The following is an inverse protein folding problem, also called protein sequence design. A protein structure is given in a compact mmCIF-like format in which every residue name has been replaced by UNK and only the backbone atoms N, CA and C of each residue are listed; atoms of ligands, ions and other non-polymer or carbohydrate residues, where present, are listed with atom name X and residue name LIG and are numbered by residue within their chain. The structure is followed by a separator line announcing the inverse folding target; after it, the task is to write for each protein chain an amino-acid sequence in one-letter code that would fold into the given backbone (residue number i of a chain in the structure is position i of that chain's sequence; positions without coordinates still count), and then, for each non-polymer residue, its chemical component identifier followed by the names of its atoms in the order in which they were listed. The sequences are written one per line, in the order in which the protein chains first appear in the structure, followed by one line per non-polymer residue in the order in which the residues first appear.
data_IF_935006890122
#
_entry.id   IF_935006890122
#
_cell.length_a   1.000
_cell.length_b   1.000
_cell.length_c   1.000
_cell.angle_alpha   90.00
_cell.angle_beta   90.00
_cell.angle_gamma   90.00
#
_symmetry.space_group_name_H-M   'P 1'
#
loop_
_entity.id
_entity.type
_entity.pdbx_description
1 polymer ?
#
# COMPACT_ATOMS: atom_id res chain seq x y z
N UNK A 1 -4.41 -25.41 13.87
CA UNK A 1 -3.02 -25.26 13.80
C UNK A 1 -2.44 -26.91 14.72
N UNK A 2 -1.59 -27.54 14.09
CA UNK A 2 -1.06 -28.90 14.55
C UNK A 2 0.23 -29.08 15.25
N UNK A 3 0.76 -27.86 15.54
CA UNK A 3 2.41 -28.08 17.09
C UNK A 3 3.30 -28.64 16.04
N UNK A 4 3.03 -28.97 14.65
CA UNK A 4 4.25 -29.29 13.87
C UNK A 4 4.74 -27.89 13.02
N UNK A 5 6.22 -27.90 12.30
CA UNK A 5 6.76 -26.84 11.95
C UNK A 5 6.48 -26.56 10.73
N UNK A 6 6.33 -25.33 10.47
CA UNK A 6 5.90 -24.71 8.81
C UNK A 6 7.40 -24.50 8.01
N UNK A 7 7.68 -24.98 7.09
CA UNK A 7 8.78 -24.76 5.64
C UNK A 7 7.90 -23.76 4.99
N UNK A 8 9.09 -23.07 4.14
CA UNK A 8 8.98 -21.98 3.74
C UNK A 8 10.46 -22.02 2.54
N UNK A 9 10.15 -21.96 1.50
CA UNK A 9 11.25 -22.07 0.60
C UNK A 9 11.72 -20.62 0.56
N UNK A 10 13.50 -20.22 0.84
CA UNK A 10 13.90 -19.46 1.01
C UNK A 10 13.62 -18.21 -0.01
N UNK A 11 13.02 -17.65 0.37
CA UNK A 11 12.78 -15.87 -0.63
C UNK A 11 13.99 -15.06 -1.12
N UNK A 12 14.09 -14.91 -2.20
CA UNK A 12 15.15 -13.70 -2.61
C UNK A 12 14.47 -11.90 -1.65
N UNK A 13 15.52 -12.19 -1.29
CA UNK A 13 14.76 -10.40 -0.64
C UNK A 13 15.06 -9.09 -1.59
N UNK A 14 14.36 -8.40 -2.00
CA UNK A 14 14.43 -7.16 -3.16
C UNK A 14 14.21 -5.49 -2.02
N UNK A 15 15.15 -4.45 -2.36
CA UNK A 15 15.05 -3.43 -1.67
C UNK A 15 14.14 -2.83 -2.31
N UNK A 16 13.20 -2.13 -1.70
CA UNK A 16 12.42 -1.41 -2.50
C UNK A 16 12.40 -0.12 -1.58
N UNK A 17 13.50 0.63 -2.39
CA UNK A 17 14.49 1.85 -1.51
C UNK A 17 13.20 3.16 -1.92
N UNK A 18 12.54 3.60 -0.93
CA UNK A 18 11.57 5.20 -1.37
C UNK A 18 12.11 5.90 -1.42
N UNK A 19 12.02 7.05 -2.15
CA UNK A 19 12.30 8.16 -1.96
C UNK A 19 11.68 9.47 -1.99
N UNK A 20 12.16 10.90 -1.50
CA UNK A 20 11.09 11.61 -1.56
C UNK A 20 9.74 11.49 -0.49
N UNK A 21 8.54 12.20 -0.87
CA UNK A 21 7.56 12.47 -0.13
C UNK A 21 6.45 12.36 -1.17
N UNK A 22 5.06 11.80 -0.40
CA UNK A 22 3.59 11.82 -2.00
C UNK A 22 3.64 13.40 -1.58
N UNK A 23 3.43 13.62 -2.70
CA UNK A 23 2.76 14.43 -2.97
C UNK A 23 1.16 14.95 -4.08
N UNK A 24 0.46 16.26 -3.71
CA UNK A 24 -0.88 16.21 -4.25
C UNK A 24 -2.18 15.14 -4.10
N UNK A 25 -2.23 14.80 -4.90
CA UNK A 25 -3.35 13.61 -4.55
C UNK A 25 -2.79 11.85 -4.70
N UNK A 26 -1.39 11.70 -5.00
CA UNK A 26 -0.60 10.79 -4.85
C UNK A 26 -1.17 10.24 -2.84
N UNK A 27 -0.99 8.76 -3.36
CA UNK A 27 -1.12 8.23 -2.16
C UNK A 27 -0.52 6.62 -2.00
N UNK A 28 -0.23 6.14 -0.79
CA UNK A 28 0.26 4.93 -0.54
C UNK A 28 0.02 3.87 -1.33
N UNK A 29 -1.49 3.71 -2.14
CA UNK A 29 -1.85 2.81 -3.14
C UNK A 29 -1.01 2.88 -4.54
N UNK A 30 -0.84 4.04 -4.86
CA UNK A 30 -0.08 4.63 -6.14
C UNK A 30 1.44 4.05 -5.75
N UNK A 31 2.24 4.06 -5.12
CA UNK A 31 2.91 3.07 -4.83
C UNK A 31 3.10 1.63 -5.17
N UNK A 32 2.11 1.11 -4.56
CA UNK A 32 2.00 -0.42 -4.91
C UNK A 32 1.74 -0.74 -6.44
N UNK A 33 0.11 0.25 -6.57
CA UNK A 33 0.30 0.26 -8.55
C UNK A 33 1.42 0.56 -9.10
N UNK A 34 2.36 1.39 -8.84
CA UNK A 34 3.68 1.62 -9.41
C UNK A 34 4.21 0.03 -9.54
N UNK A 35 4.74 -0.20 -8.32
CA UNK A 35 5.16 -1.64 -8.15
C UNK A 35 4.54 -2.33 -9.26
N UNK A 36 3.11 -2.61 -9.08
CA UNK A 36 2.98 -3.79 -9.96
C UNK A 36 2.72 -3.50 -11.87
N UNK A 37 2.76 -2.15 -11.98
CA UNK A 37 3.08 -1.45 -13.11
C UNK A 37 4.38 -2.41 -13.64
N UNK A 38 5.55 -1.87 -12.83
CA UNK A 38 6.85 -2.16 -13.11
C UNK A 38 7.31 -3.68 -13.27
N UNK A 39 6.58 -4.07 -12.49
CA UNK A 39 6.96 -5.72 -12.13
C UNK A 39 6.07 -6.44 -12.55
N UNK A 40 4.56 -6.53 -13.14
CA UNK A 40 3.64 -7.18 -13.37
C UNK A 40 3.18 -8.36 -12.54
N UNK A 41 2.07 -9.17 -12.65
CA UNK A 41 1.82 -10.08 -11.36
C UNK A 41 2.67 -10.87 -10.83
N UNK A 42 3.76 -11.03 -12.01
CA UNK A 42 4.36 -12.10 -11.97
C UNK A 42 6.03 -11.92 -11.14
N UNK A 43 6.21 -10.49 -11.11
CA UNK A 43 7.81 -9.95 -10.65
C UNK A 43 8.25 -9.93 -9.53
N UNK A 44 7.63 -10.11 -8.27
CA UNK A 44 7.37 -11.10 -6.95
C UNK A 44 7.43 -12.48 -6.52
N UNK A 45 7.30 -13.11 -7.46
CA UNK A 45 7.43 -14.59 -7.37
C UNK A 45 8.81 -15.28 -7.01
N UNK A 46 7.90 -15.60 -5.55
CA UNK A 46 9.72 -16.39 -4.67
C UNK A 46 10.45 -15.44 -4.14
N UNK A 47 9.46 -13.81 -4.02
CA UNK A 47 10.49 -12.98 -3.72
C UNK A 47 9.85 -12.49 -2.39
N UNK A 48 10.91 -11.55 -0.78
CA UNK A 48 10.25 -10.95 -0.32
C UNK A 48 10.52 -9.46 -1.17
N UNK A 49 9.47 -8.54 -1.16
CA UNK A 49 9.75 -6.98 -0.61
C UNK A 49 9.87 -6.30 0.50
N UNK A 50 11.07 -5.92 1.01
CA UNK A 50 11.43 -4.83 1.89
C UNK A 50 11.72 -3.23 1.51
N UNK A 51 10.96 -2.73 2.33
CA UNK A 51 10.72 -1.45 1.86
C UNK A 51 11.35 -0.21 2.86
N UNK A 52 12.71 0.40 2.49
CA UNK A 52 13.59 1.05 2.64
C UNK A 52 13.68 2.44 2.35
N UNK A 53 14.68 2.89 3.01
CA UNK A 53 14.71 4.53 2.45
C UNK A 53 14.00 6.02 2.94
N UNK A 54 14.47 6.63 2.54
CA UNK A 54 14.14 8.30 3.94
C UNK A 54 12.34 8.27 3.73
N UNK A 55 11.80 7.80 2.50
CA UNK A 55 10.14 8.16 2.13
C UNK A 55 9.69 7.24 2.98
N UNK A 56 10.14 6.36 3.53
CA UNK A 56 9.10 5.15 5.03
C UNK A 56 8.94 6.07 5.84
N UNK A 57 9.81 6.93 6.24
CA UNK A 57 9.05 7.99 7.82
C UNK A 57 7.57 8.62 7.38
N UNK A 58 7.82 9.00 5.85
CA UNK A 58 6.52 9.96 5.18
C UNK A 58 5.31 9.10 5.37
N UNK A 59 5.30 7.50 5.29
CA UNK A 59 4.02 6.93 5.52
C UNK A 59 3.62 6.59 6.69
N UNK A 60 2.09 6.47 6.87
CA UNK A 60 2.03 6.33 7.95
C UNK A 60 2.01 4.45 8.07
N UNK A 61 1.34 3.77 9.14
CA UNK A 61 1.23 2.44 9.43
C UNK A 61 -0.32 2.03 8.62
N UNK A 62 -1.45 2.83 8.48
CA UNK A 62 -2.22 2.34 7.78
C UNK A 62 -1.82 2.32 6.11
N UNK A 63 -0.81 3.19 5.64
CA UNK A 63 -0.75 3.36 4.41
C UNK A 63 0.65 1.95 3.82
N UNK A 64 1.12 1.88 5.27
CA UNK A 64 2.27 0.94 4.64
C UNK A 64 1.24 -0.48 4.56
N UNK A 65 0.77 -0.70 5.63
CA UNK A 65 -0.11 -1.67 5.43
C UNK A 65 -1.37 -2.17 3.73
N UNK A 66 -1.73 -0.67 3.51
CA UNK A 66 -2.25 -0.63 2.11
C UNK A 66 -0.87 -1.31 0.63
N UNK A 67 0.49 -0.93 1.19
CA UNK A 67 1.55 -1.50 0.04
C UNK A 67 1.79 -2.40 0.75
N UNK A 68 1.93 -2.93 1.56
CA UNK A 68 2.02 -4.51 2.02
C UNK A 68 0.81 -5.50 1.51
N UNK A 69 0.00 -5.07 1.84
CA UNK A 69 -1.52 -5.93 1.12
C UNK A 69 -1.49 -6.17 -0.01
N UNK A 70 -1.00 -5.18 -0.74
CA UNK A 70 -1.34 -5.26 -2.44
C UNK A 70 0.22 -6.03 -2.66
N UNK A 71 0.87 -6.51 -1.98
CA UNK A 71 2.10 -7.46 -2.19
C UNK A 71 2.15 -8.53 -2.69
N UNK A 72 1.07 -8.95 -2.39
CA UNK A 72 0.37 -10.38 -3.12
C UNK A 72 0.00 -10.72 -4.33
N UNK A 73 -0.71 -8.82 -5.16
CA UNK A 73 -0.87 -8.97 -6.53
C UNK A 73 0.44 -9.18 -7.21
N UNK A 74 1.52 -8.74 -6.73
CA UNK A 74 2.87 -8.99 -7.55
C UNK A 74 3.03 -10.45 -7.78
N UNK A 75 2.62 -11.55 -6.99
CA UNK A 75 3.27 -12.99 -6.74
C UNK A 75 3.87 -12.58 -5.24
N UNK A 76 4.16 -11.54 -4.70
CA UNK A 76 5.46 -11.80 -3.76
C UNK A 76 5.07 -12.78 -2.35
N UNK A 77 6.17 -13.67 -1.66
CA UNK A 77 5.69 -14.13 -0.48
C UNK A 77 5.62 -13.23 0.63
N UNK A 78 6.02 -12.36 0.60
CA UNK A 78 5.63 -10.87 1.50
C UNK A 78 6.00 -9.79 1.55
N UNK A 79 5.82 -9.02 2.25
CA UNK A 79 6.11 -7.72 1.97
C UNK A 79 6.13 -6.76 3.08
N UNK A 80 7.63 -6.14 3.74
CA UNK A 80 7.90 -5.77 5.32
C UNK A 80 8.31 -4.33 5.08
N UNK A 81 8.40 -3.51 5.95
CA UNK A 81 8.29 -2.05 6.20
C UNK A 81 9.51 -2.90 7.60
N UNK A 82 10.02 -1.50 7.72
CA UNK A 82 10.85 -1.73 9.41
C UNK A 82 9.84 -0.88 10.05
N UNK A 83 10.27 -1.02 11.70
CA UNK A 83 9.67 0.01 12.94
C UNK A 83 10.03 1.04 12.91
N UNK A 84 9.51 2.03 13.14
CA UNK A 84 10.03 3.23 13.22
C UNK A 84 9.11 3.91 14.27
N UNK A 85 9.12 5.47 14.08
CA UNK A 85 8.47 6.30 15.36
C UNK A 85 6.89 6.02 14.78
N UNK A 86 6.38 6.12 13.83
CA UNK A 86 4.88 5.87 13.13
C UNK A 86 4.54 4.77 13.36
N UNK A 87 5.15 3.63 13.82
CA UNK A 87 4.47 2.27 14.08
C UNK A 87 4.72 2.39 15.45
N UNK A 88 5.40 3.19 16.41
CA UNK A 88 5.31 3.61 17.91
C UNK A 88 3.71 4.07 18.25
N UNK A 89 3.53 4.94 17.12
CA UNK A 89 2.76 5.93 17.36
C UNK A 89 1.38 5.11 17.66
N UNK A 90 1.63 4.38 16.02
CA UNK A 90 0.46 3.61 16.11
C UNK A 90 0.29 2.29 16.98
N UNK A 91 1.09 1.74 17.60
CA UNK A 91 0.77 1.05 18.40
C UNK A 91 0.39 1.41 19.79
N UNK A 92 1.14 2.85 19.90
CA UNK A 92 0.24 3.30 21.09
C UNK A 92 -1.07 3.68 21.28
N UNK A 93 -1.10 4.16 20.06
CA UNK A 93 -2.50 4.10 19.57
C UNK A 93 -3.66 3.19 20.00
N UNK A 94 -3.32 2.35 19.39
CA UNK A 94 -4.00 0.94 19.77
C UNK A 94 -4.10 0.31 20.88
N UNK A 95 -3.14 1.27 22.09
CA UNK A 95 -3.52 0.33 23.45
C UNK A 95 -2.24 -0.64 23.22
N UNK A 96 -0.94 -0.75 22.31
CA UNK A 96 0.08 -1.89 22.34
C UNK A 96 0.85 -1.16 22.89
N UNK A 97 1.68 0.10 23.46
CA UNK A 97 3.20 0.38 22.96
C UNK A 97 3.94 -0.74 23.76
N UNK A 98 3.70 -1.76 24.36
CA UNK A 98 4.32 -2.56 25.51
C UNK A 98 5.29 -3.48 23.67
N UNK A 99 4.53 -3.73 22.65
CA UNK A 99 4.95 -4.60 21.72
C UNK A 99 5.56 -3.98 20.71
N UNK A 100 6.28 -3.06 20.79
CA UNK A 100 6.75 -2.03 20.23
C UNK A 100 8.14 -2.99 20.21
N UNK A 101 8.63 -2.86 19.09
CA UNK A 101 10.37 -3.28 19.35
C UNK A 101 11.33 -2.76 17.52
N UNK A 102 12.16 -2.87 17.86
CA UNK A 102 13.13 -2.00 17.01
C UNK A 102 13.52 -2.72 16.18
N UNK A 103 12.98 -3.11 14.76
CA UNK A 103 13.27 -3.68 13.42
C UNK A 103 13.75 -3.32 12.57
N UNK A 104 14.98 -3.12 12.11
CA UNK A 104 15.86 -2.84 10.92
C UNK A 104 16.80 -3.59 9.91
N UNK A 105 16.36 -3.23 9.12
CA UNK A 105 17.68 -4.28 8.03
C UNK A 105 18.98 -3.65 8.55
N UNK A 106 20.30 -4.57 9.03
CA UNK A 106 21.44 -4.59 9.19
C UNK A 106 21.90 -3.85 8.28
N UNK A 107 23.05 -2.80 8.91
CA UNK A 107 23.75 -1.60 7.81
C UNK A 107 24.47 -2.70 6.44
N UNK A 108 24.64 -3.43 6.35
CA UNK A 108 25.76 -4.57 5.50
C UNK A 108 24.73 -5.63 4.81
N UNK A 109 23.12 -5.46 5.46
CA UNK A 109 22.31 -6.35 4.34
C UNK A 109 22.31 -6.54 3.04
N UNK A 110 22.54 -7.57 2.38
CA UNK A 110 22.56 -8.15 1.14
C UNK A 110 21.31 -8.18 0.52
N UNK A 111 21.17 -7.77 -0.79
CA UNK A 111 19.37 -7.86 -1.32
C UNK A 111 20.08 -8.44 -2.64
N UNK A 112 19.09 -8.96 -3.07
CA UNK A 112 18.88 -9.90 -4.87
C UNK A 112 18.49 -8.58 -5.45
N UNK A 113 18.29 -7.75 -5.37
CA UNK A 113 18.24 -6.72 -5.75
C UNK A 113 17.48 -5.25 -5.65
N UNK A 114 17.63 -4.03 -6.14
CA UNK A 114 17.28 -2.81 -5.89
C UNK A 114 16.18 -2.48 -6.75
N UNK A 115 15.13 -1.79 -6.24
CA UNK A 115 14.14 -0.62 -6.89
C UNK A 115 13.99 0.43 -6.11
N UNK A 116 14.64 1.57 -6.82
CA UNK A 116 14.40 2.99 -6.26
C UNK A 116 12.74 3.48 -6.97
N UNK A 117 11.99 3.73 -5.85
CA UNK A 117 10.77 4.68 -5.54
C UNK A 117 10.89 6.00 -5.63
N UNK A 118 11.14 7.15 -6.44
CA UNK A 118 10.67 8.08 -6.47
C UNK A 118 9.11 8.91 -5.85
N UNK A 119 8.77 8.98 -4.04
CA UNK A 119 7.32 9.28 -4.14
C UNK A 119 6.72 10.68 -4.73
N UNK A 120 7.77 11.41 -5.17
CA UNK A 120 7.61 12.44 -6.04
C UNK A 120 7.15 12.73 -6.87
N UNK A 121 7.93 11.32 -7.84
CA UNK A 121 7.77 11.74 -8.77
C UNK A 121 6.19 11.03 -9.35
N UNK A 122 5.02 10.56 -8.04
CA UNK A 122 4.02 9.50 -8.65
C UNK A 122 2.82 10.83 -8.70
N UNK A 123 2.19 10.19 -9.50
CA UNK A 123 0.54 10.69 -9.83
C UNK A 123 -0.14 9.42 -9.72
N UNK A 124 -2.08 10.35 -9.36
CA UNK A 124 -2.42 9.38 -9.37
C UNK A 124 -2.60 7.67 -10.13
N UNK A 125 -2.83 6.65 -9.99
CA UNK A 125 -2.69 5.67 -10.97
C UNK A 125 -4.19 4.66 -10.62
N UNK A 126 -4.49 3.85 -11.76
CA UNK A 126 -5.33 3.23 -11.74
C UNK A 126 -5.65 1.86 -12.35
N UNK A 127 -5.54 0.90 -11.77
CA UNK A 127 -5.23 -0.48 -12.57
C UNK A 127 -6.96 -0.85 -13.23
N UNK A 128 -6.56 -0.92 -14.88
CA UNK A 128 -7.86 -1.17 -15.49
C UNK A 128 -8.14 -2.79 -15.97
N UNK A 129 -9.63 -2.58 -15.54
CA UNK A 129 -9.91 -3.97 -16.60
C UNK A 129 -9.26 -5.04 -16.90
N UNK A 130 -8.59 -6.17 -17.23
CA UNK A 130 -9.64 -7.27 -16.19
C UNK A 130 -8.25 -7.96 -15.26
N UNK A 131 -7.20 -6.70 -15.47
CA UNK A 131 -5.44 -7.37 -14.75
C UNK A 131 -5.25 -6.48 -13.70
N UNK A 132 -4.91 -6.83 -12.51
CA UNK A 132 -4.59 -5.58 -11.54
C UNK A 132 -3.07 -5.17 -12.13
N UNK A 133 -2.16 -5.80 -12.78
CA UNK A 133 -1.05 -4.88 -13.38
C UNK A 133 -1.32 -3.80 -14.37
N UNK A 134 -2.38 -3.76 -15.08
CA UNK A 134 -3.16 -2.98 -16.46
C UNK A 134 -2.77 -1.19 -15.86
N UNK A 135 -1.99 -1.03 -15.19
CA UNK A 135 -2.10 0.24 -14.21
C UNK A 135 -1.37 1.33 -15.04
N UNK A 136 -2.43 2.53 -15.37
CA UNK A 136 -2.27 3.40 -16.17
C UNK A 136 -2.57 4.88 -14.85
N UNK A 137 -1.90 6.18 -15.72
CA UNK A 137 -2.01 7.47 -15.40
C UNK A 137 -3.61 7.65 -14.91
N UNK A 138 -4.11 8.13 -14.02
CA UNK A 138 -5.90 8.27 -13.82
C UNK A 138 -6.51 9.03 -14.84
N UNK A 139 -5.53 10.08 -15.73
CA UNK A 139 -6.27 10.63 -16.25
C UNK A 139 -5.88 10.43 -17.68
N UNK A 140 -5.90 9.10 -17.68
CA UNK A 140 -5.83 8.64 -19.63
C UNK A 140 -7.21 8.08 -19.22
N UNK A 141 -8.27 7.99 -18.29
CA UNK A 141 -8.97 6.87 -18.16
C UNK A 141 -10.40 8.09 -17.84
N UNK A 142 -9.90 9.61 -18.47
CA UNK A 142 -10.81 10.76 -17.33
C UNK A 142 -11.91 10.48 -18.54
N UNK A 143 -13.12 11.09 -17.86
CA UNK A 143 -14.67 11.17 -18.76
C UNK A 143 -15.32 9.34 -18.79
N UNK A 144 -14.57 8.36 -18.85
CA UNK A 144 -14.97 7.28 -18.24
C UNK A 144 -16.30 7.43 -17.51
N UNK A 145 -17.60 6.99 -17.73
CA UNK A 145 -19.03 6.48 -17.22
C UNK A 145 -18.74 5.41 -15.96
N UNK A 146 -19.10 5.64 -14.75
CA UNK A 146 -18.71 5.40 -13.81
C UNK A 146 -20.16 4.91 -13.12
N UNK A 147 -20.49 3.80 -12.55
CA UNK A 147 -22.01 2.98 -12.41
C UNK A 147 -21.89 3.18 -11.12
N UNK A 148 -20.51 2.81 -10.49
CA UNK A 148 -20.40 2.47 -8.40
C UNK A 148 -19.17 2.92 -8.40
N UNK A 149 -18.96 3.39 -7.32
CA UNK A 149 -17.59 3.91 -6.46
C UNK A 149 -18.24 2.99 -5.51
N UNK A 150 -16.67 1.92 -4.82
CA UNK A 150 -16.53 1.37 -3.69
C UNK A 150 -15.34 2.15 -3.08
N UNK A 151 -15.32 2.69 -1.45
CA UNK A 151 -14.10 3.43 -0.90
C UNK A 151 -14.36 2.32 0.35
N UNK A 152 -12.83 2.25 1.00
CA UNK A 152 -13.15 0.79 1.64
C UNK A 152 -12.83 -0.72 1.55
N UNK A 153 -13.09 -1.68 2.03
CA UNK A 153 -12.82 -2.67 1.96
C UNK A 153 -11.11 -3.21 2.57
N UNK A 154 -10.71 -4.48 2.52
CA UNK A 154 -9.28 -5.03 3.23
C UNK A 154 -7.86 -3.80 3.38
N UNK A 155 -7.88 -2.97 1.65
CA UNK A 155 -7.11 -2.30 1.30
C UNK A 155 -6.68 -1.34 1.96
N UNK A 156 -7.89 -0.71 1.52
CA UNK A 156 -8.20 0.94 1.92
C UNK A 156 -9.75 1.08 2.88
N UNK A 157 -9.86 0.11 3.69
CA UNK A 157 -10.58 0.55 4.02
C UNK A 157 -10.59 1.84 5.73
N UNK A 158 -9.04 1.95 6.07
CA UNK A 158 -8.82 3.03 7.39
C UNK A 158 -9.56 3.93 6.95
N UNK A 159 -9.55 5.13 8.52
CA UNK A 159 -10.08 6.39 8.69
C UNK A 159 -9.19 7.53 7.71
N UNK A 160 -8.45 7.46 7.19
CA UNK A 160 -7.14 8.31 6.65
C UNK A 160 -7.66 7.48 5.15
N UNK A 161 -8.54 6.69 4.89
CA UNK A 161 -8.47 6.01 3.58
C UNK A 161 -9.96 6.76 2.75
N UNK A 162 -10.65 6.71 3.89
CA UNK A 162 -12.33 7.26 4.42
C UNK A 162 -12.34 8.35 4.01
N UNK A 163 -11.51 9.51 4.77
CA UNK A 163 -11.70 10.73 5.07
C UNK A 163 -11.67 11.65 4.24
N UNK A 164 -10.79 11.32 3.07
CA UNK A 164 -10.07 11.79 1.52
C UNK A 164 -11.65 12.07 0.98
N UNK A 165 -12.32 10.52 1.12
CA UNK A 165 -13.61 10.68 0.16
C UNK A 165 -14.69 11.01 0.79
N UNK A 166 -14.65 11.42 1.95
CA UNK A 166 -16.09 12.50 3.10
C UNK A 166 -15.59 13.36 2.45
N UNK A 167 -14.22 14.24 2.33
CA UNK A 167 -13.98 15.87 2.44
C UNK A 167 -14.25 16.23 0.47
N UNK A 168 -14.26 15.19 -0.11
CA UNK A 168 -14.39 15.90 -1.44
C UNK A 168 -15.70 15.89 -1.88
N UNK A 169 -16.40 15.28 -0.94
CA UNK A 169 -18.25 15.31 -1.30
C UNK A 169 -18.43 16.11 -0.24
N UNK A 170 -17.76 17.09 0.62
CA UNK A 170 -18.24 18.00 1.64
C UNK A 170 -18.99 19.03 0.63
N UNK A 171 -20.25 19.26 1.20
CA UNK A 171 -21.29 19.93 0.78
C UNK A 171 -21.29 19.82 -1.21
N UNK A 172 -21.09 18.52 -1.76
CA UNK A 172 -21.78 17.54 -2.67
C UNK A 172 -22.82 16.48 -2.62
N UNK A 173 -23.25 16.23 -3.57
CA UNK A 173 -23.98 15.09 -4.00
C UNK A 173 -23.35 14.01 -4.54
N UNK A 174 -23.28 12.92 -4.73
CA UNK A 174 -22.82 11.75 -5.48
C UNK A 174 -24.14 11.89 -6.84
N UNK A 175 -23.22 11.63 -7.77
CA UNK A 175 -24.40 11.37 -9.29
C UNK A 175 -24.99 10.51 -9.13
N UNK A 176 -26.49 10.91 -9.24
CA UNK A 176 -27.82 10.20 -9.45
C UNK A 176 -27.88 8.85 -10.09
N UNK A 177 -26.54 8.98 -10.97
CA UNK A 177 -26.74 7.66 -11.97
C UNK A 177 -25.53 6.67 -11.30
N UNK A 178 -25.02 7.20 -10.24
CA UNK A 178 -23.71 6.90 -9.60
C UNK A 178 -24.09 5.67 -8.25
N UNK A 179 -23.89 4.61 -7.70
CA UNK A 179 -23.90 4.35 -6.95
C UNK A 179 -22.79 4.51 -5.92
N UNK A 180 -23.05 4.86 -4.44
CA UNK A 180 -21.16 5.08 -3.57
C UNK A 180 -21.74 4.28 -2.38
N UNK A 181 -20.70 2.92 -1.88
CA UNK A 181 -20.49 2.16 -1.04
C UNK A 181 -19.29 2.48 -0.27
N UNK A 182 -19.62 2.65 1.04
CA UNK A 182 -18.45 3.11 1.84
C UNK A 182 -18.38 1.66 2.90
N UNK A 183 -17.36 1.00 3.28
CA UNK A 183 -16.89 -0.42 3.27
C UNK A 183 -16.06 0.06 4.66
N UNK A 184 -15.91 0.30 5.73
CA UNK A 184 -14.92 0.17 6.54
C UNK A 184 -14.53 -0.72 6.93
N UNK A 185 -13.03 -0.80 7.16
CA UNK A 185 -12.32 -2.19 7.37
C UNK A 185 -12.85 -2.48 8.77
N UNK A 186 -12.91 -1.85 9.76
CA UNK A 186 -13.36 -2.62 11.54
C UNK A 186 -14.46 -1.74 11.72
N UNK A 187 -15.05 -2.14 12.57
CA UNK A 187 -15.85 -1.41 13.71
C UNK A 187 -14.98 -0.20 14.30
N UNK A 188 -13.73 -0.23 14.19
CA UNK A 188 -13.26 0.44 15.27
C UNK A 188 -12.68 1.89 13.84
N UNK A 189 -12.21 1.33 12.73
CA UNK A 189 -12.25 2.21 11.74
C UNK A 189 -12.79 3.78 11.37
#
# INVERSE_FOLDING_TARGET
MGGGPYYVEMPEVVNVRLEGELEGWASAKDVILEMLRRLSVKGGVGKVFEYTGPGVESLTVPERTTITNMGTELGATSSIFPTDEQTKDYLERVGRPEDYEELEPDADAEYADEIVVDLSELEPLIATPSMPDNVVPVREVEGERVEQVMIGSCTNGSYEDILPGAKMLKGREVAKHTEMIVAPASKQS
#
